data_IF_621263753579
#
_entry.id   IF_621263753579
#
_cell.length_a   1.000
_cell.length_b   1.000
_cell.length_c   1.000
_cell.angle_alpha   90.00
_cell.angle_beta   90.00
_cell.angle_gamma   90.00
#
_symmetry.space_group_name_H-M   'P 1'
#
loop_
_entity.id
_entity.type
_entity.pdbx_description
1 polymer ?
#
# COMPACT_ATOMS: atom_id res chain seq x y z
N UNK A 1 -4.05 -6.04 -11.99
CA UNK A 1 -4.12 -5.54 -11.27
C UNK A 1 -4.23 -4.79 -10.82
N UNK A 2 -3.31 -4.43 -10.13
CA UNK A 2 -2.58 -2.48 -9.30
C UNK A 2 -3.16 -1.25 -10.51
N UNK A 3 -2.66 -1.53 -12.01
CA UNK A 3 -2.87 -0.54 -13.22
C UNK A 3 -4.31 -0.52 -12.96
N UNK A 4 -5.38 -1.01 -12.95
CA UNK A 4 -6.62 -0.86 -13.04
C UNK A 4 -7.23 -0.11 -11.37
N UNK A 5 -6.80 -0.77 -10.60
CA UNK A 5 -7.41 -0.17 -9.33
C UNK A 5 -6.62 1.64 -9.64
N UNK A 6 -5.63 1.93 -9.31
CA UNK A 6 -5.29 2.97 -9.15
C UNK A 6 -5.76 4.34 -10.44
N UNK A 7 -5.63 3.59 -11.34
CA UNK A 7 -6.33 4.37 -12.61
C UNK A 7 -7.82 4.44 -12.14
N UNK A 8 -8.40 3.83 -11.84
CA UNK A 8 -10.05 4.36 -11.22
C UNK A 8 -9.97 5.00 -9.95
N UNK A 9 -9.01 4.87 -8.91
CA UNK A 9 -8.67 5.45 -7.78
C UNK A 9 -8.42 7.19 -8.84
N UNK A 10 -7.45 6.83 -9.35
CA UNK A 10 -7.35 8.50 -10.43
C UNK A 10 -8.52 9.82 -11.19
N UNK A 11 -9.05 7.95 -11.53
CA UNK A 11 -10.41 9.19 -12.19
C UNK A 11 -10.86 9.53 -11.49
N UNK A 12 -11.24 9.04 -10.31
CA UNK A 12 -12.00 9.77 -9.18
C UNK A 12 -11.67 10.85 -8.51
N UNK A 13 -10.29 10.92 -8.41
CA UNK A 13 -9.61 11.85 -7.41
C UNK A 13 -9.79 11.67 -6.45
N UNK A 14 -9.46 10.08 -5.88
CA UNK A 14 -9.13 9.54 -4.92
C UNK A 14 -7.87 9.55 -4.14
N UNK A 15 -7.48 10.10 -3.53
CA UNK A 15 -5.73 10.05 -2.63
C UNK A 15 -6.10 8.49 -2.07
N UNK A 16 -4.52 8.25 -2.59
CA UNK A 16 -4.28 6.80 -2.07
C UNK A 16 -2.34 6.67 -2.72
N UNK A 17 -1.82 5.57 -2.13
CA UNK A 17 -0.68 5.53 -2.42
C UNK A 17 -0.30 3.80 -1.94
N UNK A 18 1.20 4.00 -2.42
CA UNK A 18 1.46 2.64 -2.15
C UNK A 18 1.86 2.92 -0.90
N UNK A 19 1.76 1.77 -0.04
CA UNK A 19 2.17 1.50 1.49
C UNK A 19 3.16 0.45 1.97
N UNK A 20 3.90 0.54 2.94
CA UNK A 20 4.93 -1.17 3.88
C UNK A 20 5.35 -1.42 2.29
N UNK A 21 5.66 -2.30 2.47
CA UNK A 21 6.70 -3.43 1.13
C UNK A 21 6.28 -3.20 -0.35
N UNK A 22 5.82 -2.33 -0.59
CA UNK A 22 5.47 -1.60 -1.76
C UNK A 22 6.06 -0.57 -2.18
N UNK A 23 6.05 0.12 -1.39
CA UNK A 23 6.93 1.39 -0.99
C UNK A 23 8.75 0.87 -0.61
N UNK A 24 8.43 0.07 -0.43
CA UNK A 24 10.17 -0.37 0.36
C UNK A 24 10.62 -0.74 -1.43
N UNK A 25 9.98 -1.75 -2.02
CA UNK A 25 10.42 -2.05 -3.56
C UNK A 25 10.69 -1.41 -4.28
N UNK A 26 9.29 -0.37 -4.20
CA UNK A 26 9.30 1.19 -5.13
C UNK A 26 11.11 1.61 -5.05
N UNK A 27 11.37 2.00 -3.58
CA UNK A 27 12.50 2.76 -3.02
C UNK A 27 13.79 2.22 -3.69
N UNK A 28 14.02 1.05 -3.73
CA UNK A 28 15.20 -0.16 -3.62
C UNK A 28 15.16 -0.08 -5.24
N UNK A 29 14.42 -0.02 -6.02
CA UNK A 29 14.46 -0.79 -7.38
C UNK A 29 13.21 -0.36 -8.27
N UNK A 30 12.55 0.46 -8.14
CA UNK A 30 11.08 0.83 -8.89
C UNK A 30 10.21 -0.32 -8.84
N UNK A 31 10.01 -1.79 -8.13
CA UNK A 31 9.24 -2.76 -8.22
C UNK A 31 8.92 -3.56 -7.02
N UNK A 32 7.95 -4.44 -7.10
CA UNK A 32 7.79 -5.26 -5.97
C UNK A 32 9.04 -6.07 -5.29
N UNK A 33 8.76 -6.49 -4.24
CA UNK A 33 10.26 -6.26 -3.51
C UNK A 33 10.06 -8.36 -3.84
N UNK A 34 10.90 -9.28 -4.54
CA UNK A 34 10.73 -10.52 -5.81
C UNK A 34 10.40 -11.44 -4.06
N UNK A 35 10.29 -11.44 -3.06
CA UNK A 35 9.38 -12.06 -2.25
C UNK A 35 8.94 -11.62 -1.42
N UNK A 36 7.75 -10.44 -1.49
CA UNK A 36 6.62 -10.30 -0.99
C UNK A 36 5.55 -11.49 -2.17
N UNK A 37 4.39 -11.22 -1.36
CA UNK A 37 3.10 -12.02 -2.23
C UNK A 37 2.06 -11.00 -2.77
N UNK A 38 2.19 -9.79 -1.66
CA UNK A 38 0.92 -8.77 -2.27
C UNK A 38 1.94 -7.52 -2.36
N UNK A 39 0.57 -6.70 -2.81
CA UNK A 39 0.71 -5.14 -3.12
C UNK A 39 0.03 -3.97 -1.81
N UNK A 40 0.47 -3.96 -1.21
CA UNK A 40 0.05 -2.73 0.22
C UNK A 40 -0.57 -1.21 -0.41
N UNK A 41 -1.65 -0.42 -0.66
CA UNK A 41 -2.14 0.86 -0.80
C UNK A 41 -2.51 0.82 0.64
N UNK A 42 -2.63 2.40 0.89
CA UNK A 42 -3.50 2.99 1.88
C UNK A 42 -3.98 4.57 1.02
N UNK A 43 -5.71 4.01 1.37
CA UNK A 43 -6.63 5.11 0.93
C UNK A 43 -7.62 5.70 1.73
N UNK A 44 -7.88 7.15 1.07
CA UNK A 44 -8.26 8.39 2.29
C UNK A 44 -9.65 7.15 3.14
N UNK A 45 -9.61 6.81 3.84
CA UNK A 45 -10.84 6.29 5.13
C UNK A 45 -12.20 7.01 4.59
N UNK A 46 -12.61 8.57 4.83
CA UNK A 46 -13.62 8.99 4.51
C UNK A 46 -14.52 8.75 2.96
N UNK A 47 -13.22 8.31 1.93
CA UNK A 47 -13.99 7.44 0.76
C UNK A 47 -14.82 6.27 0.90
N UNK A 48 -14.37 5.43 1.54
CA UNK A 48 -14.75 3.88 1.90
C UNK A 48 -16.30 4.15 2.91
N UNK A 49 -16.64 5.27 2.84
CA UNK A 49 -18.24 5.48 3.91
C UNK A 49 -18.90 6.14 2.45
N UNK A 50 -18.65 6.35 1.57
CA UNK A 50 -18.92 6.76 0.22
C UNK A 50 -20.15 5.93 -0.55
N UNK A 51 -21.42 5.96 -1.11
CA UNK A 51 -22.02 5.14 -2.30
C UNK A 51 -21.10 5.02 -3.56
N UNK A 52 -20.16 6.22 -3.73
CA UNK A 52 -18.94 6.03 -4.87
C UNK A 52 -17.99 4.64 -4.62
N UNK A 53 -17.84 4.37 -3.26
CA UNK A 53 -17.19 3.14 -3.00
C UNK A 53 -17.53 2.12 -3.48
N UNK A 54 -18.87 1.55 -2.84
CA UNK A 54 -19.89 0.59 -3.70
C UNK A 54 -19.61 0.40 -5.11
N UNK A 55 -19.82 1.56 -5.51
CA UNK A 55 -19.80 1.37 -7.33
C UNK A 55 -18.50 1.34 -7.72
N UNK A 56 -17.84 1.53 -7.02
CA UNK A 56 -15.99 1.69 -7.60
C UNK A 56 -15.73 -0.30 -7.28
N UNK A 57 -15.80 -0.51 -5.78
CA UNK A 57 -15.96 -2.33 -5.70
C UNK A 57 -16.67 -2.87 -6.47
N UNK A 58 -17.80 -2.58 -6.95
CA UNK A 58 -18.69 -3.72 -7.95
C UNK A 58 -18.07 -3.28 -9.53
N UNK A 59 -17.60 -2.04 -10.14
CA UNK A 59 -16.85 -2.25 -11.28
C UNK A 59 -15.60 -2.40 -11.29
N UNK A 60 -14.43 -2.77 -10.46
CA UNK A 60 -13.77 -3.84 -10.01
C UNK A 60 -14.15 -5.33 -10.33
N UNK A 61 -15.48 -5.57 -9.63
CA UNK A 61 -15.77 -6.94 -10.08
C UNK A 61 -16.49 -7.17 -11.26
N UNK A 62 -17.36 -6.41 -11.55
CA UNK A 62 -18.30 -6.70 -13.08
C UNK A 62 -17.26 -6.00 -14.36
N UNK A 63 -16.37 -5.32 -14.34
CA UNK A 63 -15.77 -4.76 -15.82
C UNK A 63 -14.46 -5.52 -15.60
N UNK A 64 -13.62 -6.13 -14.39
CA UNK A 64 -12.18 -6.43 -14.83
C UNK A 64 -12.54 -8.13 -14.30
N UNK A 65 -13.63 -8.57 -13.05
CA UNK A 65 -13.65 -10.04 -13.26
C UNK A 65 -12.81 -9.79 -11.76
N UNK A 66 -12.28 -8.79 -10.80
CA UNK A 66 -11.92 -8.49 -9.58
C UNK A 66 -12.65 -8.84 -8.38
N UNK A 67 -11.83 -9.96 -7.50
CA UNK A 67 -13.10 -9.81 -6.42
C UNK A 67 -12.28 -9.29 -4.89
N UNK A 68 -13.51 -8.65 -4.64
CA UNK A 68 -13.36 -7.66 -3.71
C UNK A 68 -13.75 -8.32 -2.33
N UNK A 69 -13.07 -8.16 -0.97
CA UNK A 69 -13.92 -8.11 0.36
C UNK A 69 -13.09 -7.62 0.92
N UNK A 70 -14.01 -7.38 2.43
CA UNK A 70 -12.88 -7.36 3.73
C UNK A 70 -12.53 -8.12 4.86
N UNK A 71 -11.33 -7.84 5.21
CA UNK A 71 -10.34 -8.57 6.04
C UNK A 71 -10.16 -8.31 7.22
N UNK A 72 -9.37 -8.68 8.18
CA UNK A 72 -8.86 -7.87 9.46
C UNK A 72 -10.25 -7.17 10.46
N UNK A 73 -11.63 -8.10 10.31
CA UNK A 73 -12.57 -7.67 11.04
C UNK A 73 -12.94 -6.08 10.23
N UNK A 74 -12.75 -6.04 9.03
CA UNK A 74 -13.40 -5.11 8.47
C UNK A 74 -12.57 -3.69 8.45
N UNK A 75 -11.03 -3.89 8.86
CA UNK A 75 -9.92 -3.06 8.74
C UNK A 75 -9.47 -2.73 7.75
N UNK A 76 -9.57 -4.05 6.93
CA UNK A 76 -8.81 -4.01 4.92
C UNK A 76 -9.44 -4.75 4.11
N UNK A 77 -9.55 -3.84 3.04
CA UNK A 77 -10.34 -4.44 2.09
C UNK A 77 -8.94 -5.11 1.38
N UNK A 78 -9.66 -6.32 0.70
CA UNK A 78 -8.91 -7.09 -0.11
C UNK A 78 -9.08 -7.11 -1.52
N UNK A 79 -7.98 -7.39 -2.20
CA UNK A 79 -8.92 -7.70 -4.04
C UNK A 79 -7.65 -8.68 -4.38
N UNK A 80 -8.32 -9.85 -5.06
CA UNK A 80 -7.92 -10.92 -5.49
C UNK A 80 -8.37 -10.55 -7.17
N UNK A 81 -6.79 -11.09 -7.81
CA UNK A 81 -6.89 -10.98 -9.16
C UNK A 81 -8.17 -12.52 -9.26
N UNK A 82 -8.51 -13.09 -9.27
CA UNK A 82 -9.51 -13.92 -9.51
C UNK A 82 -10.14 -14.97 -8.14
N UNK A 83 -10.87 -16.02 -8.47
CA UNK A 83 -11.39 -16.78 -7.51
C UNK A 83 -9.81 -18.12 -7.59
N UNK A 84 -8.93 -18.01 -8.42
CA UNK A 84 -8.37 -19.35 -8.67
C UNK A 84 -6.67 -18.67 -8.95
N UNK A 85 -6.65 -17.60 -8.66
CA UNK A 85 -5.39 -16.61 -8.87
C UNK A 85 -5.11 -15.64 -7.38
N UNK A 86 -4.41 -16.33 -6.53
CA UNK A 86 -4.73 -15.36 -5.47
C UNK A 86 -3.54 -14.10 -5.60
N UNK A 87 -3.15 -13.55 -6.11
CA UNK A 87 -2.02 -12.27 -6.54
C UNK A 87 -3.17 -11.31 -5.83
N UNK A 88 -2.89 -10.52 -4.45
CA UNK A 88 -3.85 -9.75 -4.03
C UNK A 88 -3.29 -8.17 -3.77
N UNK A 89 -4.04 -7.31 -3.95
CA UNK A 89 -3.63 -5.68 -3.46
C UNK A 89 -4.66 -5.78 -1.97
N UNK A 90 -4.19 -5.29 -0.97
CA UNK A 90 -4.00 -4.81 0.36
C UNK A 90 -4.44 -3.35 0.21
N UNK A 91 -5.52 -3.16 0.84
CA UNK A 91 -5.80 -1.65 0.76
C UNK A 91 -5.94 -1.48 2.26
N UNK A 92 -5.57 -0.57 2.88
CA UNK A 92 -6.04 0.17 4.13
C UNK A 92 -6.43 1.75 4.07
N UNK A 93 -7.36 1.69 5.24
CA UNK A 93 -7.72 3.18 5.15
C UNK A 93 -6.91 4.10 6.13
N UNK A 94 -6.41 4.82 5.61
CA UNK A 94 -6.06 6.24 6.68
C UNK A 94 -6.81 6.87 6.97
N UNK A 95 -6.32 7.70 8.25
CA UNK A 95 -7.15 9.06 9.08
C UNK A 95 -5.88 9.88 8.84
N UNK A 96 -6.57 11.25 9.61
CA UNK A 96 -5.24 12.18 9.58
C UNK A 96 -6.00 12.58 10.50
N UNK A 97 -5.05 12.58 11.61
CA UNK A 97 -5.34 12.93 13.27
C UNK A 97 -4.49 14.78 13.54
N UNK A 98 -5.63 15.10 13.61
CA UNK A 98 -4.72 16.79 13.93
C UNK A 98 -4.89 16.98 15.54
N UNK A 99 -3.53 17.44 15.79
CA UNK A 99 -3.46 18.04 17.40
C UNK A 99 -3.23 19.39 17.64
N UNK A 100 -3.68 20.03 17.31
CA UNK A 100 -3.00 21.36 17.37
C UNK A 100 -2.09 21.58 15.96
N UNK A 101 -0.60 21.88 16.26
CA UNK A 101 -0.32 22.25 15.24
C UNK A 101 0.31 21.01 14.25
N UNK A 102 0.37 19.82 14.99
CA UNK A 102 0.75 18.68 15.07
C UNK A 102 -0.14 17.64 13.67
N UNK A 103 0.17 17.21 12.68
CA UNK A 103 -0.85 16.36 11.90
C UNK A 103 -0.50 14.57 11.39
N UNK A 104 -0.94 14.35 12.06
CA UNK A 104 -0.21 12.38 12.08
C UNK A 104 -1.16 11.82 10.84
N UNK A 105 -0.84 10.77 10.22
CA UNK A 105 -1.26 9.47 9.39
C UNK A 105 -1.60 8.42 10.37
N UNK A 106 -2.75 7.77 10.53
CA UNK A 106 -2.88 6.50 10.90
C UNK A 106 -3.25 5.67 10.17
N UNK A 107 -2.93 3.99 10.68
CA UNK A 107 -3.54 3.16 9.58
C UNK A 107 -3.92 1.94 10.66
N UNK A 108 -4.91 1.42 10.73
CA UNK A 108 -5.53 0.02 11.72
C UNK A 108 -4.55 -1.11 11.30
N UNK A 109 -3.27 -0.91 11.20
CA UNK A 109 -2.20 -2.35 11.24
C UNK A 109 -1.53 -2.71 11.93
N UNK A 110 -0.76 -3.53 12.41
CA UNK A 110 0.37 -3.34 14.20
C UNK A 110 1.37 -2.99 13.90
N UNK A 111 1.71 -2.89 11.90
CA UNK A 111 3.23 -2.82 11.72
C UNK A 111 2.87 -1.06 11.90
N UNK A 112 2.25 -0.50 11.56
CA UNK A 112 1.81 0.79 11.26
C UNK A 112 2.65 1.83 12.61
N UNK A 113 3.71 2.53 12.14
CA UNK A 113 4.24 3.99 13.11
C UNK A 113 3.33 5.00 12.50
N UNK A 114 2.92 5.68 13.37
CA UNK A 114 2.27 6.81 13.36
C UNK A 114 3.36 7.98 12.21
N UNK A 115 3.12 8.49 11.43
CA UNK A 115 3.85 9.68 10.01
C UNK A 115 3.23 10.64 10.04
N UNK A 116 4.20 11.61 10.01
CA UNK A 116 3.86 12.65 10.20
C UNK A 116 3.48 12.98 8.54
N UNK A 117 2.11 14.19 8.29
CA UNK A 117 1.69 14.49 7.56
C UNK A 117 2.49 14.73 6.24
N UNK A 118 2.96 15.87 6.57
CA UNK A 118 4.25 16.05 5.29
C UNK A 118 5.23 14.90 4.94
N UNK A 119 5.10 13.46 5.36
CA UNK A 119 5.77 12.96 4.98
C UNK A 119 5.39 12.13 3.69
N UNK A 120 4.08 11.80 4.00
CA UNK A 120 2.95 11.54 2.98
C UNK A 120 2.85 12.32 2.04
N UNK A 121 2.53 13.81 2.27
CA UNK A 121 1.87 14.81 1.52
C UNK A 121 1.99 15.79 1.12
N UNK A 122 2.22 16.39 -0.37
CA UNK A 122 1.38 15.69 -1.30
C UNK A 122 2.23 14.85 -1.85
N UNK A 123 1.20 13.69 -2.20
CA UNK A 123 2.10 12.16 -2.58
C UNK A 123 2.78 12.44 -4.20
N UNK A 124 3.68 11.76 -4.18
CA UNK A 124 4.29 11.10 -5.42
C UNK A 124 4.18 11.03 -6.83
N UNK A 125 3.97 10.88 -7.89
CA UNK A 125 3.26 10.79 -8.53
C UNK A 125 4.79 9.81 -9.22
N UNK A 126 5.06 7.82 -9.45
CA UNK A 126 5.76 7.68 -9.98
C UNK A 126 5.17 6.30 -10.77
N UNK A 127 6.63 5.51 -11.27
CA UNK A 127 6.81 4.47 -12.13
C UNK A 127 6.76 2.59 -10.64
N UNK A 128 5.53 2.55 -10.73
CA UNK A 128 6.41 1.24 -10.16
C UNK A 128 6.03 -0.42 -11.02
N UNK A 129 6.57 -0.80 -11.31
CA UNK A 129 6.88 -1.74 -12.08
C UNK A 129 5.90 -1.58 -13.27
N UNK A 130 6.11 -0.53 -13.82
CA UNK A 130 5.58 -0.22 -15.39
C UNK A 130 4.42 0.30 -14.92
N UNK A 131 3.76 0.04 -14.15
CA UNK A 131 2.23 0.82 -13.55
C UNK A 131 2.68 1.97 -13.23
N UNK A 132 1.55 3.84 -13.57
CA UNK A 132 1.99 4.83 -12.44
C UNK A 132 1.23 4.71 -11.84
N UNK A 133 1.74 5.37 -10.52
CA UNK A 133 0.63 5.48 -9.03
C UNK A 133 1.45 6.38 -8.46
N UNK A 134 0.82 5.98 -6.82
CA UNK A 134 1.40 7.17 -6.03
C UNK A 134 2.28 6.26 -5.04
N UNK A 135 3.48 7.28 -4.38
CA UNK A 135 4.35 7.12 -3.19
C UNK A 135 4.35 8.36 -2.02
N UNK A 136 4.80 8.19 -1.17
CA UNK A 136 4.71 9.13 -0.36
C UNK A 136 5.21 10.09 -0.44
N UNK A 137 5.39 11.39 -0.13
CA UNK A 137 6.34 12.55 -0.38
C UNK A 137 7.73 11.96 0.08
N UNK A 138 8.06 12.20 1.04
CA UNK A 138 9.26 11.62 1.72
C UNK A 138 9.33 10.03 2.10
N UNK A 139 9.79 9.74 0.34
CA UNK A 139 9.86 8.18 1.39
C UNK A 139 11.11 7.59 1.69
N UNK A 140 12.05 8.38 1.56
CA UNK A 140 12.89 8.07 2.80
C UNK A 140 12.49 8.36 4.82
N UNK A 141 12.01 9.45 4.69
CA UNK A 141 11.82 9.42 6.09
C UNK A 141 10.52 8.19 6.24
N UNK A 142 9.65 8.30 5.72
CA UNK A 142 8.55 7.43 5.43
C UNK A 142 9.17 5.88 5.54
N UNK A 143 9.96 5.65 5.42
CA UNK A 143 10.46 4.31 5.43
C UNK A 143 12.05 4.17 6.84
N UNK A 144 12.12 5.33 6.95
CA UNK A 144 13.01 5.17 7.96
C UNK A 144 12.13 5.15 9.31
N UNK A 145 10.80 5.60 9.29
CA UNK A 145 10.07 5.04 10.99
C UNK A 145 9.78 3.39 10.85
N UNK A 146 8.80 3.26 9.99
CA UNK A 146 8.72 2.24 9.68
C UNK A 146 9.95 0.59 9.61
N UNK A 147 11.00 0.69 9.17
CA UNK A 147 11.42 -0.20 8.89
C UNK A 147 13.10 0.40 9.10
N UNK A 148 14.19 -0.74 9.89
CA UNK A 148 15.55 -0.22 10.09
C UNK A 148 16.45 -0.85 8.73
N UNK A 149 17.40 -0.42 8.17
CA UNK A 149 18.35 -0.95 7.33
C UNK A 149 17.29 -1.12 6.31
N UNK A 150 16.68 -0.26 5.53
CA UNK A 150 15.72 -0.91 4.47
C UNK A 150 16.60 -0.68 3.30
N UNK A 151 17.34 0.06 3.17
CA UNK A 151 18.01 0.24 1.64
C UNK A 151 18.89 -0.91 0.95
N UNK A 152 19.24 -1.79 2.23
CA UNK A 152 19.97 -3.42 1.83
C UNK A 152 18.75 -3.97 1.75
N UNK A 153 18.46 -4.71 0.49
CA UNK A 153 18.09 -6.02 -0.17
C UNK A 153 18.30 -7.04 1.01
N UNK A 154 17.59 -8.49 1.08
CA UNK A 154 18.13 -8.74 2.03
C UNK A 154 18.28 -10.39 1.05
N UNK A 155 19.15 -11.10 1.26
CA UNK A 155 19.69 -12.22 1.03
C UNK A 155 18.61 -13.54 0.93
N UNK A 156 17.57 -13.47 0.82
CA UNK A 156 16.47 -14.59 0.97
C UNK A 156 17.16 -15.92 0.43
N UNK A 157 18.35 -15.80 0.01
CA UNK A 157 18.73 -17.81 -0.33
C UNK A 157 18.65 -18.31 1.08
N UNK A 158 18.71 -17.40 2.49
CA UNK A 158 18.61 -18.15 3.53
C UNK A 158 17.39 -17.57 4.36
N UNK A 159 17.10 -18.89 5.17
CA UNK A 159 15.81 -17.91 6.02
C UNK A 159 16.31 -19.02 7.15
N UNK A 160 15.32 -17.73 8.48
CA UNK A 160 15.24 -18.35 9.37
C UNK A 160 13.99 -18.04 9.62
N UNK A 161 13.11 -18.97 10.33
CA UNK A 161 11.52 -19.05 10.56
C UNK A 161 10.76 -18.43 9.57
N UNK A 162 11.01 -19.16 8.21
CA UNK A 162 10.80 -18.54 6.64
C UNK A 162 10.40 -16.92 6.61
N UNK A 163 11.56 -16.67 7.55
CA UNK A 163 12.14 -14.58 7.20
C UNK A 163 13.41 -14.91 6.24
N UNK A 164 13.40 -14.03 5.54
CA UNK A 164 15.05 -13.94 5.05
C UNK A 164 15.51 -13.40 5.99
N UNK A 165 17.17 -13.68 6.14
CA UNK A 165 17.85 -13.52 6.71
C UNK A 165 19.20 -12.51 6.27
N UNK A 166 19.91 -11.62 6.71
CA UNK A 166 21.15 -10.93 6.10
C UNK A 166 22.08 -12.56 6.40
N UNK A 167 23.00 -12.47 5.17
CA UNK A 167 24.05 -13.68 6.03
C UNK A 167 25.12 -13.04 6.97
N UNK A 168 24.71 -13.23 7.85
CA UNK A 168 26.10 -12.75 8.99
C UNK A 168 27.41 -13.37 8.08
N UNK A 169 28.29 -11.94 7.88
CA UNK A 169 29.49 -11.98 7.71
C UNK A 169 30.91 -12.66 8.53
#
# INVERSE_FOLDING_TARGET
>A
MLNHFTKELQELHITHMLAFGSVLGWARNGKMVPYDEDIDLILDKEFWKTPLFYNFTNKLETKYGYKTFFTDNGAKLKICYSQTNYNTIDVWPFEINKRGKIAEVSVPHNDWKKQPLENLFPERYVNFDNVMTFVPRDTNSYLNILYTNWTTELDCSYKEDNKCVNKEN
#
